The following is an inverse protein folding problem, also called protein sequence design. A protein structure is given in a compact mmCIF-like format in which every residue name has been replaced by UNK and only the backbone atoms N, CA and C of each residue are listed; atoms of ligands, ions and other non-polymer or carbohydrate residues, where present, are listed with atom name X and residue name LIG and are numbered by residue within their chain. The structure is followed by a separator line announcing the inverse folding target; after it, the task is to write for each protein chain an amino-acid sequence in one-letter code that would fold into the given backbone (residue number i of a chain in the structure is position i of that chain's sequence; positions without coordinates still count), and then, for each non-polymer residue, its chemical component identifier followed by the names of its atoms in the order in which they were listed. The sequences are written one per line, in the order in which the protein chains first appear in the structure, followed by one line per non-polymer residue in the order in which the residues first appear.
data_IF_721965319563
#
_entry.id   IF_721965319563
#
_cell.length_a   1.000
_cell.length_b   1.000
_cell.length_c   1.000
_cell.angle_alpha   90.00
_cell.angle_beta   90.00
_cell.angle_gamma   90.00
#
_symmetry.space_group_name_H-M   'P 1'
#
loop_
_entity.id
_entity.type
_entity.pdbx_description
1 polymer ?
#
# COMPACT_ATOMS: atom_id res chain seq x y z
N UNK A 1 -0.74 -24.69 24.13
CA UNK A 1 -1.17 -25.44 25.54
C UNK A 1 -2.60 -24.19 25.40
N UNK A 2 -3.75 -24.66 25.59
CA UNK A 2 -4.92 -23.66 26.27
C UNK A 2 -4.95 -23.46 27.64
N UNK A 3 -4.27 -22.33 27.76
CA UNK A 3 -3.93 -21.91 28.95
C UNK A 3 -5.31 -21.72 30.06
N UNK A 4 -5.37 -22.59 30.65
CA UNK A 4 -6.98 -22.55 31.73
C UNK A 4 -6.94 -21.03 32.42
N UNK A 5 -7.58 -20.17 31.90
CA UNK A 5 -8.28 -18.74 32.26
C UNK A 5 -8.71 -18.96 33.96
N UNK A 6 -8.93 -20.22 34.37
CA UNK A 6 -8.73 -20.53 36.15
C UNK A 6 -8.77 -19.73 37.05
N UNK A 7 -7.62 -18.58 36.65
CA UNK A 7 -6.59 -18.28 37.78
C UNK A 7 -6.83 -16.41 37.41
N UNK A 8 -7.75 -16.22 36.79
CA UNK A 8 -7.41 -14.83 36.29
C UNK A 8 -8.96 -14.13 36.51
N UNK A 9 -9.02 -13.11 37.63
CA UNK A 9 -9.67 -11.68 37.77
C UNK A 9 -10.35 -11.01 36.57
N UNK A 10 -9.45 -10.30 35.87
CA UNK A 10 -9.25 -9.43 35.16
C UNK A 10 -9.14 -9.38 33.97
N UNK A 11 -9.25 -10.34 33.05
CA UNK A 11 -8.78 -10.71 31.74
C UNK A 11 -9.26 -9.38 30.08
N UNK A 12 -7.94 -8.96 29.99
CA UNK A 12 -7.75 -8.76 28.61
C UNK A 12 -8.18 -8.84 27.70
N UNK A 13 -8.86 -8.91 26.50
CA UNK A 13 -9.00 -9.21 24.71
C UNK A 13 -8.73 -8.17 23.96
N UNK A 14 -7.55 -8.07 23.09
CA UNK A 14 -7.34 -7.66 21.94
C UNK A 14 -7.49 -8.57 20.36
N UNK A 15 -8.30 -8.36 20.44
CA UNK A 15 -9.21 -8.97 19.38
C UNK A 15 -8.98 -8.04 17.18
N UNK A 16 -8.40 -9.08 16.88
CA UNK A 16 -7.73 -8.08 15.57
C UNK A 16 -6.95 -8.61 14.32
N UNK A 17 -6.96 -8.24 12.90
CA UNK A 17 -6.82 -9.15 12.19
C UNK A 17 -5.20 -9.39 12.34
N UNK A 18 -4.34 -8.09 12.66
CA UNK A 18 -3.00 -8.18 13.02
C UNK A 18 -1.99 -8.89 11.58
N UNK A 19 -2.60 -7.94 10.46
CA UNK A 19 -2.08 -8.30 9.22
C UNK A 19 -1.06 -7.09 8.68
N UNK A 20 0.77 -7.35 9.14
CA UNK A 20 0.70 -7.43 10.18
C UNK A 20 0.32 -6.98 11.68
N UNK A 21 0.74 -7.74 13.24
CA UNK A 21 0.52 -7.08 14.25
C UNK A 21 1.76 -5.64 14.08
N UNK A 22 1.45 -5.00 15.49
CA UNK A 22 2.79 -3.79 15.40
C UNK A 22 2.47 -3.16 16.28
N UNK A 23 3.75 -2.28 16.98
CA UNK A 23 4.12 -1.76 18.06
C UNK A 23 2.71 -0.37 18.62
N UNK A 24 1.68 -0.38 17.58
CA UNK A 24 0.50 0.21 17.96
C UNK A 24 -0.21 -0.62 19.03
N UNK A 25 -1.05 -1.51 18.78
CA UNK A 25 -1.23 -2.57 18.93
C UNK A 25 -0.95 -3.36 20.11
N UNK A 26 0.18 -3.51 20.81
CA UNK A 26 1.59 -4.04 21.94
C UNK A 26 1.26 -2.84 23.24
N UNK A 27 1.59 -1.29 22.52
CA UNK A 27 1.62 -0.23 23.39
C UNK A 27 0.08 -0.24 23.77
N UNK A 28 -1.04 -0.24 23.00
CA UNK A 28 -2.25 0.17 23.15
C UNK A 28 -2.68 -1.49 24.56
N UNK A 29 -2.31 -2.53 24.30
CA UNK A 29 -2.73 -3.46 25.09
C UNK A 29 -1.95 -3.45 26.38
N UNK A 30 -0.34 -3.07 26.49
CA UNK A 30 0.19 -2.66 27.58
C UNK A 30 -0.23 -1.33 28.65
N UNK A 31 -0.45 0.04 27.52
CA UNK A 31 -1.54 0.53 28.72
C UNK A 31 -2.99 0.08 29.26
N UNK A 32 -3.22 -0.24 28.56
CA UNK A 32 -4.68 -1.46 28.70
C UNK A 32 -4.45 -1.63 30.32
N UNK A 33 -3.62 -3.08 30.33
CA UNK A 33 -3.04 -3.75 31.46
C UNK A 33 -3.06 -2.76 32.43
N UNK A 34 -1.91 -1.86 32.65
CA UNK A 34 -1.66 -1.60 33.60
C UNK A 34 -2.54 -0.52 34.45
N UNK A 35 -2.76 0.31 33.40
CA UNK A 35 -4.07 1.24 33.87
C UNK A 35 -5.80 0.81 34.51
N UNK A 36 -5.91 -0.37 33.76
CA UNK A 36 -6.81 -1.07 34.13
C UNK A 36 -6.55 -2.09 35.65
N UNK A 37 -5.45 -2.57 35.88
CA UNK A 37 -4.65 -3.91 36.36
C UNK A 37 -5.20 -4.97 35.84
N UNK A 38 -5.37 -5.36 34.74
CA UNK A 38 -5.20 -6.53 34.03
C UNK A 38 -4.50 -7.28 34.60
N UNK A 39 -4.91 -8.72 34.77
CA UNK A 39 -4.02 -9.84 35.20
C UNK A 39 -3.43 -10.39 33.67
N UNK A 40 -4.25 -10.47 32.52
CA UNK A 40 -3.37 -10.65 31.39
C UNK A 40 -4.25 -10.13 30.24
N UNK A 41 -3.52 -9.93 29.32
CA UNK A 41 -4.72 -9.56 28.14
C UNK A 41 -4.19 -10.85 26.65
N UNK A 42 -4.94 -11.33 26.37
CA UNK A 42 -5.69 -12.38 25.24
C UNK A 42 -5.46 -11.51 24.33
N UNK A 43 -4.55 -11.72 22.97
CA UNK A 43 -4.67 -11.87 21.46
C UNK A 43 -5.45 -12.79 20.83
N UNK A 44 -6.25 -12.21 19.98
CA UNK A 44 -6.88 -13.00 19.37
C UNK A 44 -6.80 -12.91 17.61
N UNK A 45 -6.23 -13.02 16.95
CA UNK A 45 -5.93 -13.08 15.27
C UNK A 45 -7.30 -13.35 14.85
N UNK A 46 -8.12 -12.61 14.14
CA UNK A 46 -9.62 -13.33 13.51
C UNK A 46 -9.66 -14.11 12.93
N UNK A 47 -10.40 -14.54 12.52
CA UNK A 47 -10.69 -16.06 11.93
C UNK A 47 -11.14 -15.39 10.03
N UNK A 48 -12.26 -15.61 9.66
CA UNK A 48 -13.14 -15.21 8.71
C UNK A 48 -14.15 -14.23 9.21
N UNK A 49 -14.15 -12.76 9.14
CA UNK A 49 -14.70 -11.72 9.93
C UNK A 49 -15.99 -11.36 8.76
N UNK A 50 -16.98 -11.29 8.58
CA UNK A 50 -18.21 -10.79 7.94
C UNK A 50 -17.98 -9.69 7.50
N UNK A 51 -17.31 -8.80 8.18
CA UNK A 51 -17.46 -7.50 7.38
C UNK A 51 -15.78 -6.62 7.46
N UNK A 52 -14.78 -8.17 7.06
CA UNK A 52 -13.47 -7.76 6.26
C UNK A 52 -13.13 -8.42 5.21
N UNK A 53 -13.52 -7.77 4.36
CA UNK A 53 -12.59 -8.42 2.70
C UNK A 53 -11.49 -7.64 2.30
N UNK A 54 -10.44 -7.72 3.13
CA UNK A 54 -9.43 -7.17 2.89
C UNK A 54 -8.63 -8.07 1.43
N UNK A 55 -8.11 -7.33 0.38
CA UNK A 55 -7.24 -7.79 -0.34
C UNK A 55 -5.83 -7.93 -0.17
N UNK A 56 -5.06 -8.64 -0.18
CA UNK A 56 -3.95 -9.57 0.70
C UNK A 56 -4.03 -9.62 2.09
N UNK A 57 -5.18 -10.44 2.22
CA UNK A 57 -4.15 -11.05 4.16
C UNK A 57 -3.56 -12.17 3.86
N UNK A 58 -2.81 -11.93 4.97
CA UNK A 58 -1.86 -13.32 5.00
C UNK A 58 -2.18 -14.11 6.03
N UNK A 59 -2.28 -15.32 5.21
CA UNK A 59 -3.14 -16.84 6.22
C UNK A 59 -3.00 -16.60 7.50
N UNK A 60 -4.14 -17.51 8.39
CA UNK A 60 -4.16 -17.10 9.67
C UNK A 60 -3.96 -17.78 10.48
N UNK A 61 -2.28 -18.75 9.48
CA UNK A 61 -1.57 -19.32 10.18
C UNK A 61 -0.32 -18.24 10.53
N UNK A 62 -0.14 -17.62 9.10
CA UNK A 62 0.97 -16.50 9.49
C UNK A 62 0.58 -15.20 10.53
N UNK A 63 -0.63 -14.50 10.09
CA UNK A 63 -1.18 -14.24 11.28
C UNK A 63 -1.06 -14.72 12.46
N UNK A 64 -1.46 -15.64 12.94
CA UNK A 64 -1.02 -16.40 14.41
C UNK A 64 0.77 -16.54 14.83
N UNK A 65 1.33 -16.66 13.73
CA UNK A 65 2.64 -16.65 14.03
C UNK A 65 3.77 -15.33 14.18
N UNK A 66 2.92 -14.19 13.78
CA UNK A 66 3.32 -12.85 13.97
C UNK A 66 2.71 -12.56 15.15
N UNK A 67 1.73 -12.72 15.54
CA UNK A 67 1.53 -12.44 17.02
C UNK A 67 2.12 -13.27 18.05
N UNK A 68 2.25 -14.21 17.70
CA UNK A 68 3.05 -14.95 18.93
C UNK A 68 4.46 -14.78 19.21
N UNK A 69 5.12 -14.50 18.24
CA UNK A 69 6.28 -13.74 18.05
C UNK A 69 6.44 -12.20 18.71
N UNK A 70 5.33 -11.30 18.31
CA UNK A 70 5.59 -10.01 18.65
C UNK A 70 5.12 -10.14 20.55
N UNK A 71 4.29 -11.06 20.98
CA UNK A 71 3.94 -11.25 22.58
C UNK A 71 5.54 -12.16 23.29
N UNK A 72 5.99 -12.74 22.59
CA UNK A 72 7.11 -13.94 23.53
C UNK A 72 7.73 -13.08 24.38
N UNK A 73 8.31 -11.87 24.59
CA UNK A 73 8.54 -11.30 25.67
C UNK A 73 7.92 -10.81 26.80
N UNK A 74 6.58 -10.75 26.42
CA UNK A 74 5.78 -10.33 27.46
C UNK A 74 4.88 -11.33 28.03
N UNK A 75 4.92 -11.93 29.29
CA UNK A 75 4.51 -12.41 30.20
C UNK A 75 3.62 -12.61 30.64
N UNK A 76 2.24 -11.37 30.18
CA UNK A 76 1.13 -10.77 30.56
C UNK A 76 0.53 -10.77 29.84
N UNK A 77 0.83 -11.25 28.22
CA UNK A 77 0.29 -11.39 26.84
C UNK A 77 0.65 -12.47 26.39
N UNK A 78 -1.10 -13.08 26.15
CA UNK A 78 -1.25 -14.50 25.62
C UNK A 78 -1.99 -14.37 23.80
N UNK A 79 -1.59 -15.72 23.26
CA UNK A 79 -2.51 -15.54 22.02
C UNK A 79 -3.44 -16.70 21.77
N UNK A 80 -4.58 -16.23 21.25
CA UNK A 80 -5.73 -17.78 21.01
C UNK A 80 -6.36 -18.19 19.78
N UNK A 81 -6.09 -19.09 19.46
CA UNK A 81 -6.31 -19.17 18.14
C UNK A 81 -7.98 -19.65 18.42
N UNK A 82 -8.20 -19.18 19.10
CA UNK A 82 -10.05 -19.58 19.34
C UNK A 82 -10.51 -19.22 17.86
N UNK A 83 -10.99 -18.40 17.29
CA UNK A 83 -11.38 -18.33 15.66
C UNK A 83 -10.95 -18.91 14.72
N UNK A 84 -9.75 -18.93 15.21
CA UNK A 84 -9.30 -19.94 13.91
C UNK A 84 -9.67 -21.11 13.30
N UNK A 85 -9.89 -21.49 14.64
CA UNK A 85 -10.46 -23.18 14.97
C UNK A 85 -11.71 -23.27 14.23
N UNK A 86 -12.53 -21.94 13.86
CA UNK A 86 -13.85 -22.25 13.47
C UNK A 86 -14.11 -21.47 12.11
N UNK A 87 -14.51 -23.13 11.47
CA UNK A 87 -14.81 -23.17 9.34
C UNK A 87 -15.92 -22.07 9.30
N UNK A 88 -16.51 -21.13 9.80
CA UNK A 88 -17.62 -20.10 9.36
C UNK A 88 -17.31 -19.24 9.88
N UNK A 89 -18.12 -18.03 9.87
CA UNK A 89 -18.34 -16.58 10.09
C UNK A 89 -18.14 -16.47 11.80
N UNK A 90 -17.09 -15.69 11.82
CA UNK A 90 -16.92 -15.36 13.36
C UNK A 90 -17.52 -14.50 13.72
N UNK A 91 -17.97 -14.21 15.07
CA UNK A 91 -18.67 -13.18 15.66
C UNK A 91 -18.04 -12.88 16.91
N UNK A 92 -17.86 -12.09 17.68
CA UNK A 92 -17.31 -11.45 18.98
C UNK A 92 -18.28 -11.77 19.70
N UNK A 93 -19.48 -11.73 19.69
CA UNK A 93 -20.43 -12.28 20.59
C UNK A 93 -19.84 -14.03 21.06
N UNK A 94 -19.60 -14.77 20.01
CA UNK A 94 -19.34 -16.42 20.36
C UNK A 94 -18.25 -16.61 20.80
N UNK A 95 -17.37 -15.58 20.40
CA UNK A 95 -15.84 -15.67 21.18
C UNK A 95 -16.06 -15.49 22.52
N UNK A 96 -16.53 -14.14 22.87
CA UNK A 96 -17.00 -13.83 24.27
C UNK A 96 -17.29 -15.34 25.02
N UNK A 97 -18.66 -15.61 24.94
CA UNK A 97 -19.15 -16.83 25.31
C UNK A 97 -17.84 -17.95 25.35
N UNK A 98 -17.64 -18.39 24.59
CA UNK A 98 -16.46 -19.68 24.40
C UNK A 98 -15.25 -18.85 25.49
N UNK A 99 -14.50 -17.95 25.29
CA UNK A 99 -13.96 -17.06 26.48
C UNK A 99 -14.71 -17.20 28.19
N UNK A 100 -15.60 -17.05 28.36
CA UNK A 100 -16.57 -17.14 29.78
C UNK A 100 -16.60 -18.59 30.02
N UNK A 101 -16.53 -18.99 29.15
CA UNK A 101 -16.86 -20.56 29.79
C UNK A 101 -15.82 -21.60 29.84
N UNK A 102 -14.78 -20.89 29.65
CA UNK A 102 -13.08 -21.38 30.17
C UNK A 102 -12.26 -20.61 31.44
N UNK A 103 -13.67 -19.72 32.03
CA UNK A 103 -12.99 -18.85 32.61
C UNK A 103 -13.81 -19.08 34.32
N UNK A 104 -13.17 -18.32 35.32
CA UNK A 104 -13.89 -18.89 36.68
C UNK A 104 -15.36 -17.83 36.51
N UNK A 105 -16.57 -18.16 37.16
CA UNK A 105 -17.64 -17.21 37.07
C UNK A 105 -17.46 -15.93 37.48
N UNK A 106 -16.47 -15.45 38.36
CA UNK A 106 -16.45 -14.10 38.53
C UNK A 106 -15.03 -13.15 37.67
N UNK A 107 -14.44 -13.89 36.79
CA UNK A 107 -14.19 -12.98 35.81
C UNK A 107 -14.62 -12.14 35.34
N UNK A 108 -13.98 -10.67 35.28
CA UNK A 108 -14.17 -9.75 34.63
C UNK A 108 -13.70 -9.55 32.97
N UNK A 109 -14.03 -9.63 31.97
CA UNK A 109 -13.99 -9.55 30.63
C UNK A 109 -13.40 -8.07 30.07
N UNK A 110 -12.68 -7.48 29.64
CA UNK A 110 -12.36 -6.34 29.08
C UNK A 110 -11.83 -6.43 27.73
N UNK A 111 -12.99 -5.82 26.63
CA UNK A 111 -12.31 -5.78 25.53
C UNK A 111 -11.50 -4.74 24.88
N UNK A 112 -10.37 -4.63 24.28
CA UNK A 112 -9.50 -3.91 24.50
C UNK A 112 -10.02 -3.51 23.50
N UNK A 113 -9.79 -1.71 22.60
CA UNK A 113 -10.22 -1.62 21.16
C UNK A 113 -9.80 -0.10 20.86
N UNK A 114 -9.34 0.52 20.04
CA UNK A 114 -9.08 1.51 18.82
C UNK A 114 -10.88 2.34 19.01
N UNK A 115 -10.52 3.49 18.40
CA UNK A 115 -11.59 4.39 18.38
C UNK A 115 -12.34 4.20 17.12
N UNK A 116 -11.55 3.67 16.13
CA UNK A 116 -11.95 3.00 14.53
C UNK A 116 -13.39 2.04 15.04
N UNK A 117 -12.70 0.86 15.89
CA UNK A 117 -13.55 0.08 16.09
C UNK A 117 -14.85 0.24 16.84
N UNK A 118 -14.88 1.30 17.92
CA UNK A 118 -15.83 1.22 18.91
C UNK A 118 -16.70 2.39 18.09
N UNK A 119 -16.57 2.93 16.81
CA UNK A 119 -17.48 3.47 16.45
C UNK A 119 -17.97 2.60 15.15
N UNK A 120 -18.20 1.32 15.23
CA UNK A 120 -18.33 0.43 14.50
C UNK A 120 -19.10 -1.04 15.69
N UNK A 121 -19.11 -1.21 16.73
CA UNK A 121 -19.81 -1.85 17.47
C UNK A 121 -21.14 -1.73 17.52
N UNK A 122 -21.97 -0.67 17.47
CA UNK A 122 -23.35 -0.57 17.35
C UNK A 122 -23.64 -1.69 16.33
N UNK A 123 -23.05 -2.36 14.72
CA UNK A 123 -23.27 -2.70 13.78
C UNK A 123 -23.00 -4.44 14.02
N UNK A 124 -22.12 -4.83 15.48
CA UNK A 124 -22.19 -6.29 15.70
C UNK A 124 -23.44 -6.91 16.08
N UNK A 125 -23.06 -8.48 15.86
CA UNK A 125 -24.13 -9.34 16.17
C UNK A 125 -24.07 -9.15 18.04
N UNK A 126 -25.54 -9.06 18.08
CA UNK A 126 -25.46 -9.25 19.64
C UNK A 126 -24.76 -7.94 20.47
N UNK A 127 -25.26 -6.97 20.14
CA UNK A 127 -24.37 -5.99 20.63
C UNK A 127 -24.46 -5.72 22.20
N UNK A 128 -25.74 -5.65 22.51
CA UNK A 128 -26.47 -5.93 23.58
C UNK A 128 -25.69 -7.10 24.98
N UNK A 129 -26.01 -7.94 24.34
CA UNK A 129 -25.32 -8.84 25.27
C UNK A 129 -23.88 -9.17 25.34
N UNK A 130 -22.88 -8.87 23.80
CA UNK A 130 -21.74 -8.45 24.22
C UNK A 130 -21.13 -7.68 25.71
N UNK A 131 -22.47 -6.25 25.55
CA UNK A 131 -22.05 -5.95 27.11
C UNK A 131 -22.36 -6.67 28.27
N UNK A 132 -23.29 -7.31 28.29
CA UNK A 132 -22.98 -8.12 29.32
C UNK A 132 -22.37 -9.26 29.64
N UNK A 133 -21.07 -9.56 28.56
CA UNK A 133 -20.07 -10.45 28.94
C UNK A 133 -19.14 -9.56 28.86
N UNK A 134 -19.03 -8.46 28.57
CA UNK A 134 -17.30 -7.98 28.94
C UNK A 134 -17.96 -6.06 28.75
N UNK A 135 -16.97 -5.40 29.30
CA UNK A 135 -16.27 -3.53 29.44
C UNK A 135 -15.71 -4.03 28.46
N UNK A 136 -15.29 -2.26 27.77
CA UNK A 136 -14.82 -2.24 26.77
C UNK A 136 -13.61 -1.46 27.30
N UNK A 137 -12.24 -1.45 26.96
CA UNK A 137 -11.35 -0.38 27.02
C UNK A 137 -11.13 0.57 26.00
N UNK A 138 -11.67 1.59 25.20
CA UNK A 138 -11.45 2.44 24.16
C UNK A 138 -9.96 2.80 24.19
N UNK A 139 -9.51 2.54 23.45
CA UNK A 139 -7.76 3.00 23.80
C UNK A 139 -8.06 4.56 22.33
N UNK A 140 -7.30 5.56 22.89
CA UNK A 140 -7.40 7.20 21.99
C UNK A 140 -6.40 7.73 21.79
N UNK A 141 -6.73 8.31 20.82
CA UNK A 141 -5.56 9.49 20.54
C UNK A 141 -6.18 10.89 20.67
N UNK A 142 -4.79 11.76 20.94
CA UNK A 142 -5.76 13.15 21.08
C UNK A 142 -6.20 13.32 19.45
N UNK A 143 -7.49 13.57 19.86
CA UNK A 143 -8.57 14.43 18.63
C UNK A 143 -9.36 13.49 18.11
N UNK A 144 -9.54 12.36 18.91
CA UNK A 144 -10.31 11.47 18.71
C UNK A 144 -11.91 12.18 18.13
N UNK A 145 -12.74 11.47 17.57
CA UNK A 145 -14.14 11.96 17.22
C UNK A 145 -15.06 10.52 17.19
N UNK A 146 -15.80 10.87 17.93
CA UNK A 146 -17.14 9.50 17.96
C UNK A 146 -17.91 10.04 17.88
N UNK A 147 -18.76 9.26 16.95
CA UNK A 147 -20.45 9.15 16.05
C UNK A 147 -21.00 9.45 16.97
N UNK A 148 -22.44 10.37 16.07
CA UNK A 148 -23.48 9.89 17.16
C UNK A 148 -24.28 8.69 17.63
N UNK A 149 -24.07 7.27 16.94
CA UNK A 149 -24.10 6.32 17.37
C UNK A 149 -23.42 5.50 18.94
N UNK A 150 -22.39 6.13 18.54
CA UNK A 150 -21.10 5.85 19.40
C UNK A 150 -21.43 6.67 20.76
N UNK A 151 -21.76 7.81 20.47
CA UNK A 151 -22.43 8.78 21.48
C UNK A 151 -23.57 8.17 22.66
N UNK A 152 -24.34 7.55 21.95
CA UNK A 152 -25.74 7.03 22.49
C UNK A 152 -25.16 5.61 23.24
N UNK A 153 -24.63 4.78 22.08
CA UNK A 153 -23.90 3.38 22.91
C UNK A 153 -23.29 4.02 24.13
N UNK A 154 -22.35 4.85 24.37
CA UNK A 154 -21.85 4.87 25.40
C UNK A 154 -22.54 5.80 26.42
N UNK A 155 -23.72 6.33 26.23
CA UNK A 155 -24.74 6.40 27.15
C UNK A 155 -25.24 5.70 27.67
N UNK A 156 -25.95 4.35 26.69
CA UNK A 156 -26.23 3.27 27.12
C UNK A 156 -25.71 2.66 27.80
N UNK A 157 -24.58 2.35 27.89
CA UNK A 157 -23.47 1.23 28.76
C UNK A 157 -22.38 2.43 29.25
N UNK A 158 -22.95 3.12 29.41
CA UNK A 158 -21.51 3.92 30.61
C UNK A 158 -21.10 3.56 31.57
N UNK A 159 -21.39 2.54 32.69
CA UNK A 159 -20.46 1.95 33.29
C UNK A 159 -19.45 0.34 32.98
N UNK A 160 -19.74 0.64 31.62
CA UNK A 160 -18.61 -0.63 30.84
C UNK A 160 -17.78 -0.24 30.00
N UNK A 161 -18.13 1.19 29.44
CA UNK A 161 -16.95 1.67 28.51
C UNK A 161 -16.38 2.13 28.84
N UNK A 162 -14.68 2.09 29.17
CA UNK A 162 -13.87 2.83 29.44
C UNK A 162 -12.75 3.72 28.74
N UNK A 163 -12.07 4.74 28.90
CA UNK A 163 -11.15 5.35 28.34
C UNK A 163 -9.67 5.54 28.78
N UNK A 164 -8.68 4.94 27.96
CA UNK A 164 -7.61 4.84 27.62
C UNK A 164 -6.52 5.46 27.08
N UNK A 165 -6.01 6.90 27.49
CA UNK A 165 -5.11 7.38 26.77
C UNK A 165 -4.13 6.61 26.23
N UNK A 166 -3.53 7.03 25.36
CA UNK A 166 -2.21 6.31 24.40
C UNK A 166 -1.56 7.05 24.26
N UNK A 167 0.08 6.67 23.55
CA UNK A 167 0.54 7.70 22.87
C UNK A 167 0.48 7.47 22.00
N UNK A 168 0.46 8.58 20.59
CA UNK A 168 0.04 8.64 19.56
C UNK A 168 1.19 7.91 18.33
N UNK A 169 1.11 6.62 18.54
CA UNK A 169 1.60 6.14 17.16
C UNK A 169 1.11 5.88 15.86
N UNK A 170 1.38 6.84 15.18
CA UNK A 170 0.78 6.52 13.36
C UNK A 170 1.53 5.73 12.52
N UNK A 171 1.09 4.34 13.35
CA UNK A 171 1.25 2.96 12.52
C UNK A 171 0.20 2.46 12.36
N UNK A 172 0.00 2.16 11.55
CA UNK A 172 -0.82 1.05 10.59
C UNK A 172 -0.27 -0.02 9.75
N UNK A 173 -1.34 -1.33 10.39
CA UNK A 173 -0.79 -2.74 9.11
C UNK A 173 -1.04 -2.52 7.74
N UNK A 174 -2.35 -1.47 7.16
CA UNK A 174 -1.90 -0.43 5.67
C UNK A 174 -0.46 -0.42 5.29
N UNK A 175 -0.30 0.40 6.25
CA UNK A 175 1.09 1.20 5.52
C UNK A 175 2.45 0.25 6.00
N UNK A 176 2.38 -0.42 6.65
CA UNK A 176 3.32 -1.87 6.76
C UNK A 176 3.04 -2.35 5.48
N UNK A 177 2.30 -2.93 4.84
CA UNK A 177 2.12 -3.58 3.99
C UNK A 177 2.89 -2.55 3.00
N UNK A 178 2.45 -1.48 2.29
CA UNK A 178 2.22 -0.65 1.45
C UNK A 178 4.04 -0.58 1.30
N UNK A 179 5.05 -0.50 2.59
CA UNK A 179 6.28 -0.05 2.85
C UNK A 179 6.95 -0.91 2.35
N UNK A 180 6.35 -2.39 2.93
CA UNK A 180 6.80 -3.84 2.31
C UNK A 180 6.99 -4.18 1.09
N UNK A 181 5.45 -3.75 0.38
CA UNK A 181 5.38 -3.99 -1.01
C UNK A 181 6.30 -2.71 -2.03
N UNK A 182 6.45 -1.82 -1.43
CA UNK A 182 7.53 -0.70 -2.12
C UNK A 182 9.16 -1.09 -1.61
N UNK A 183 8.98 -1.88 -1.37
CA UNK A 183 11.02 -2.46 -1.08
C UNK A 183 11.47 -1.07 0.33
N UNK A 184 10.68 -0.48 0.76
CA UNK A 184 11.08 0.14 2.12
C UNK A 184 10.76 -0.61 3.39
N UNK A 185 12.00 -0.33 3.95
CA UNK A 185 12.28 -0.58 5.52
C UNK A 185 11.00 -0.55 6.93
N UNK A 186 10.66 -1.26 7.31
CA UNK A 186 9.39 -0.74 8.33
C UNK A 186 10.36 -1.60 9.59
N UNK A 187 11.52 -1.50 9.85
CA UNK A 187 12.40 -1.01 11.43
C UNK A 187 11.57 -0.13 12.20
N UNK A 188 11.49 -0.52 13.37
CA UNK A 188 10.99 0.10 14.34
C UNK A 188 9.69 0.66 14.36
N UNK A 189 8.42 0.31 13.35
CA UNK A 189 6.97 0.16 13.26
C UNK A 189 6.50 -1.37 13.66
N UNK A 190 7.14 -2.44 13.91
CA UNK A 190 7.03 -3.47 14.61
C UNK A 190 7.91 -4.33 15.02
N UNK A 191 7.54 -5.44 15.89
CA UNK A 191 9.23 -5.91 16.67
C UNK A 191 9.94 -6.92 15.60
N UNK A 192 11.27 -7.13 15.89
CA UNK A 192 12.63 -7.26 15.12
C UNK A 192 11.79 -8.72 14.41
N UNK A 193 11.64 -9.55 15.32
CA UNK A 193 11.36 -10.92 14.76
C UNK A 193 10.04 -11.04 14.23
N UNK A 194 9.06 -10.53 14.17
CA UNK A 194 7.76 -9.98 12.58
C UNK A 194 8.63 -9.74 12.11
N UNK A 195 9.24 -8.67 11.84
CA UNK A 195 9.85 -8.42 11.13
C UNK A 195 10.64 -9.04 9.78
N UNK A 196 12.09 -9.95 10.98
CA UNK A 196 12.49 -11.11 10.06
C UNK A 196 11.61 -12.62 9.89
N UNK A 197 10.26 -12.60 10.24
CA UNK A 197 9.55 -13.89 9.98
C UNK A 197 8.51 -13.26 8.60
N UNK A 198 8.38 -11.98 8.38
CA UNK A 198 7.99 -11.52 7.05
C UNK A 198 8.60 -11.67 6.27
N UNK A 199 9.49 -11.40 6.12
CA UNK A 199 10.78 -11.14 4.69
C UNK A 199 10.73 -12.68 4.90
N UNK A 200 11.35 -13.33 5.64
CA UNK A 200 11.79 -15.01 5.59
C UNK A 200 10.27 -15.89 4.65
N UNK A 201 9.30 -15.46 5.15
CA UNK A 201 7.76 -16.01 4.46
C UNK A 201 7.92 -15.16 2.89
N UNK A 202 8.47 -14.47 2.58
CA UNK A 202 7.64 -13.50 1.59
C UNK A 202 6.39 -12.94 1.69
N UNK A 203 6.42 -12.49 2.92
CA UNK A 203 4.39 -11.95 2.88
C UNK A 203 4.69 -10.62 2.54
N UNK A 204 3.79 -10.25 2.19
CA UNK A 204 3.25 -8.98 1.50
C UNK A 204 4.12 -8.10 0.53
N UNK A 205 5.05 -9.46 0.33
CA UNK A 205 5.51 -9.05 -1.55
C UNK A 205 4.45 -9.64 -2.70
N UNK A 206 4.29 -8.89 -3.57
CA UNK A 206 4.21 -8.73 -5.17
C UNK A 206 5.05 -9.01 -6.00
N UNK A 207 5.88 -9.81 -6.19
CA UNK A 207 6.74 -10.13 -7.41
C UNK A 207 5.80 -9.94 -8.49
N UNK A 208 6.31 -8.46 -9.10
CA UNK A 208 5.29 -8.22 -10.16
C UNK A 208 6.58 -8.58 -11.55
N UNK A 209 7.91 -8.61 -11.42
CA UNK A 209 8.83 -9.28 -12.13
C UNK A 209 8.73 -10.97 -12.40
N UNK A 210 7.93 -11.67 -11.49
CA UNK A 210 7.79 -13.09 -11.92
C UNK A 210 6.17 -12.66 -12.83
N UNK A 211 5.09 -12.14 -12.47
CA UNK A 211 3.96 -11.74 -12.79
C UNK A 211 4.13 -11.82 -14.60
N UNK A 212 5.24 -10.83 -14.86
CA UNK A 212 5.71 -10.36 -16.21
C UNK A 212 7.19 -10.80 -16.74
N UNK A 213 6.93 -11.89 -16.18
CA UNK A 213 8.53 -12.37 -17.01
C UNK A 213 8.65 -12.48 -18.41
N UNK A 214 7.43 -13.03 -19.07
CA UNK A 214 7.60 -12.64 -20.68
C UNK A 214 8.07 -11.26 -21.06
N UNK A 215 7.71 -10.05 -20.24
CA UNK A 215 8.06 -8.71 -20.75
C UNK A 215 8.89 -8.64 -20.43
N UNK A 216 9.81 -9.02 -19.58
CA UNK A 216 10.95 -8.50 -18.89
C UNK A 216 12.17 -9.39 -19.72
N UNK A 217 11.71 -10.26 -20.30
CA UNK A 217 12.33 -11.29 -20.80
C UNK A 217 12.55 -11.01 -22.43
N UNK A 218 11.91 -10.32 -22.83
CA UNK A 218 11.85 -9.52 -24.07
C UNK A 218 12.43 -8.09 -24.07
N UNK A 219 12.11 -7.69 -22.93
CA UNK A 219 13.19 -6.17 -23.23
C UNK A 219 14.76 -6.41 -22.61
N UNK A 220 14.83 -7.57 -22.29
CA UNK A 220 16.52 -7.42 -22.03
C UNK A 220 16.88 -8.22 -23.11
N UNK A 221 16.66 -8.69 -24.22
CA UNK A 221 16.80 -8.76 -25.22
C UNK A 221 16.85 -8.02 -26.37
N UNK A 222 16.14 -6.85 -26.20
CA UNK A 222 16.16 -5.73 -27.29
C UNK A 222 16.92 -4.40 -26.59
N UNK A 223 17.04 -4.49 -25.05
CA UNK A 223 17.56 -3.07 -24.70
C UNK A 223 18.87 -3.10 -24.18
N UNK A 224 20.07 -2.08 -24.34
CA UNK A 224 20.73 -2.21 -23.91
C UNK A 224 21.01 -2.41 -22.29
N UNK A 225 21.78 -3.13 -21.51
CA UNK A 225 21.60 -3.16 -19.81
C UNK A 225 21.26 -2.20 -19.19
N UNK A 226 21.81 -0.67 -19.95
CA UNK A 226 22.03 0.15 -18.73
C UNK A 226 20.07 0.95 -19.14
N UNK A 227 19.66 0.79 -20.53
CA UNK A 227 18.83 0.97 -20.77
C UNK A 227 17.15 -0.32 -19.99
N UNK A 228 17.66 -1.39 -19.66
CA UNK A 228 16.93 -2.29 -19.15
C UNK A 228 17.05 -1.76 -17.97
N UNK A 229 17.70 -1.92 -16.70
CA UNK A 229 17.91 -1.46 -15.64
C UNK A 229 17.17 0.20 -15.40
N UNK A 230 17.08 0.61 -16.40
CA UNK A 230 16.25 2.45 -16.12
C UNK A 230 15.17 1.72 -16.33
N UNK A 231 14.18 1.34 -17.70
CA UNK A 231 13.18 0.34 -17.43
C UNK A 231 12.51 -0.30 -16.14
N UNK A 232 13.56 -1.17 -15.66
CA UNK A 232 13.51 -1.61 -14.13
C UNK A 232 12.82 -0.53 -12.67
N UNK A 233 13.54 0.26 -13.13
CA UNK A 233 13.61 1.46 -11.94
C UNK A 233 12.21 2.09 -12.31
N UNK A 234 11.72 2.37 -13.07
CA UNK A 234 10.91 3.43 -13.90
C UNK A 234 9.33 2.35 -13.20
N UNK A 235 9.52 1.22 -13.90
CA UNK A 235 8.36 0.44 -12.91
C UNK A 235 8.18 0.38 -11.84
N UNK A 236 9.63 0.28 -10.81
CA UNK A 236 9.57 0.28 -9.58
C UNK A 236 8.89 1.67 -9.00
N UNK A 237 9.24 2.66 -9.53
CA UNK A 237 8.81 4.32 -9.30
C UNK A 237 7.28 4.18 -9.55
N UNK A 238 7.07 3.69 -10.91
CA UNK A 238 5.49 4.36 -11.51
C UNK A 238 4.98 3.65 -10.12
N UNK A 239 4.99 2.20 -10.04
CA UNK A 239 4.13 1.46 -9.06
C UNK A 239 4.16 2.41 -7.61
N UNK A 240 4.97 2.66 -7.36
CA UNK A 240 5.26 3.67 -5.83
C UNK A 240 4.40 4.24 -5.77
N UNK A 241 4.43 5.73 -7.32
CA UNK A 241 4.32 7.14 -6.92
C UNK A 241 2.20 6.36 -7.08
N UNK A 242 1.77 5.36 -8.36
CA UNK A 242 0.44 4.65 -8.32
C UNK A 242 -0.31 4.60 -6.83
N UNK A 243 0.41 4.09 -5.64
CA UNK A 243 0.21 3.53 -4.94
C UNK A 243 0.00 4.74 -4.13
N UNK A 244 0.85 6.01 -3.79
CA UNK A 244 0.51 7.27 -3.52
C UNK A 244 -0.73 8.16 -3.86
N UNK A 245 -0.78 7.69 -4.81
CA UNK A 245 -2.16 8.79 -5.60
C UNK A 245 -3.25 7.53 -5.93
N UNK A 246 -3.51 6.50 -5.27
CA UNK A 246 -4.47 5.70 -4.91
C UNK A 246 -4.96 5.42 -6.44
N UNK A 247 -4.07 4.86 -7.95
CA UNK A 247 -4.23 4.46 -8.76
C UNK A 247 -3.66 3.04 -8.74
N UNK A 248 -4.15 2.43 -10.18
CA UNK A 248 -3.58 1.38 -10.27
C UNK A 248 -2.36 0.58 -10.67
N UNK A 249 -1.87 0.38 -9.31
CA UNK A 249 -0.19 0.10 -9.26
C UNK A 249 0.47 -1.24 -10.47
N UNK A 250 -0.23 -1.90 -10.78
CA UNK A 250 -0.22 -3.07 -11.97
C UNK A 250 -0.13 -2.92 -12.99
N UNK A 251 -0.90 -1.22 -13.54
CA UNK A 251 -1.13 -0.61 -14.94
C UNK A 251 0.12 0.03 -14.84
N UNK A 252 0.67 0.99 -14.01
CA UNK A 252 1.56 1.53 -13.69
C UNK A 252 3.17 1.08 -13.53
N UNK A 253 3.00 -0.36 -13.10
CA UNK A 253 4.42 -0.72 -12.88
C UNK A 253 4.36 -1.60 -14.28
N UNK A 254 3.49 -2.17 -15.56
CA UNK A 254 3.55 -3.16 -16.55
C UNK A 254 3.74 -1.54 -17.62
N UNK A 255 3.47 -0.54 -17.57
CA UNK A 255 3.54 1.01 -18.27
C UNK A 255 4.73 1.36 -18.36
N UNK A 256 5.25 1.36 -16.74
CA UNK A 256 6.63 1.95 -16.69
C UNK A 256 7.98 0.24 -16.70
N UNK A 257 7.61 -0.31 -17.11
CA UNK A 257 8.57 -1.34 -17.84
C UNK A 257 8.03 -1.16 -18.66
N UNK A 258 7.53 -1.24 -19.85
CA UNK A 258 7.67 -1.43 -21.18
C UNK A 258 7.94 -0.08 -22.08
N UNK A 259 7.83 1.08 -21.24
CA UNK A 259 7.34 2.99 -21.66
C UNK A 259 8.42 2.44 -22.86
N UNK A 260 9.96 1.85 -22.72
CA UNK A 260 11.00 2.58 -23.56
C UNK A 260 11.23 1.37 -24.40
N UNK A 261 10.64 0.75 -24.75
CA UNK A 261 10.69 -0.65 -25.18
C UNK A 261 11.30 -0.40 -26.84
N UNK A 262 10.68 0.64 -27.32
CA UNK A 262 11.46 0.72 -29.02
C UNK A 262 13.18 2.15 -28.71
N UNK A 263 13.59 2.06 -27.52
CA UNK A 263 14.55 3.26 -27.22
C UNK A 263 15.74 2.83 -27.79
N UNK A 264 16.13 1.20 -28.16
CA UNK A 264 17.55 0.98 -28.83
C UNK A 264 17.58 0.72 -30.07
N UNK A 265 16.33 1.05 -30.54
CA UNK A 265 16.31 0.97 -32.26
C UNK A 265 16.62 1.54 -33.10
N UNK A 266 17.22 1.09 -33.80
CA UNK A 266 18.39 1.89 -34.78
C UNK A 266 17.49 2.72 -36.32
N UNK A 267 17.67 3.57 -36.22
CA UNK A 267 17.24 4.35 -37.16
C UNK A 267 16.25 3.09 -38.38
N UNK A 268 17.14 2.47 -39.15
CA UNK A 268 16.41 1.85 -40.00
C UNK A 268 15.36 0.40 -39.53
N UNK A 269 15.16 0.22 -38.47
CA UNK A 269 14.25 0.13 -37.38
C UNK A 269 13.17 0.87 -37.29
N UNK A 270 13.76 2.08 -36.93
CA UNK A 270 12.42 2.79 -36.85
C UNK A 270 11.74 2.93 -37.78
N UNK A 271 12.51 3.02 -39.17
CA UNK A 271 11.44 3.99 -40.17
C UNK A 271 10.52 2.46 -40.97
N UNK A 272 11.69 0.90 -40.79
CA UNK A 272 10.58 -0.19 -40.95
C UNK A 272 9.42 -0.34 -39.99
N UNK A 273 9.42 -0.10 -39.30
CA UNK A 273 8.05 -0.01 -38.05
C UNK A 273 7.49 1.30 -38.75
N UNK A 274 7.82 2.37 -39.06
CA UNK A 274 6.91 3.56 -39.45
C UNK A 274 6.01 2.84 -40.48
N UNK A 275 7.02 2.17 -41.40
CA UNK A 275 5.85 1.52 -42.87
C UNK A 275 5.03 0.39 -42.02
N UNK A 276 5.18 -0.51 -41.06
CA UNK A 276 4.84 -1.46 -40.76
C UNK A 276 3.51 -1.18 -39.88
N UNK A 277 3.32 0.25 -39.65
CA UNK A 277 1.78 0.61 -38.48
C UNK A 277 1.55 1.45 -39.39
N UNK A 278 1.93 1.97 -40.08
CA UNK A 278 1.53 3.30 -41.34
C UNK A 278 2.08 4.37 -40.28
N UNK A 279 2.75 4.55 -39.52
CA UNK A 279 3.01 5.90 -38.72
C UNK A 279 3.99 6.64 -39.44
N UNK A 280 3.21 7.74 -39.59
CA UNK A 280 3.73 9.53 -40.51
C UNK A 280 4.54 10.31 -39.16
N UNK A 281 5.69 9.87 -39.39
CA UNK A 281 7.03 10.82 -38.69
C UNK A 281 6.54 12.20 -39.20
N UNK A 282 5.79 13.20 -38.45
CA UNK A 282 5.81 14.66 -38.03
C UNK A 282 7.46 15.68 -38.63
N UNK A 283 7.12 16.89 -38.85
CA UNK A 283 8.77 17.17 -38.68
C UNK A 283 9.31 17.60 -37.92
N UNK A 284 8.95 17.44 -36.33
CA UNK A 284 9.76 17.43 -35.22
C UNK A 284 10.56 15.98 -35.45
N UNK A 285 9.89 14.80 -35.30
CA UNK A 285 10.36 13.56 -35.72
C UNK A 285 10.68 13.56 -36.73
N UNK A 286 10.99 13.53 -37.87
CA UNK A 286 12.37 13.67 -38.71
C UNK A 286 12.94 14.21 -38.35
N UNK A 287 13.29 15.34 -37.96
CA UNK A 287 14.11 15.90 -37.76
C UNK A 287 15.40 15.20 -36.03
N UNK A 288 14.16 15.02 -35.44
CA UNK A 288 15.06 14.07 -33.98
C UNK A 288 13.71 12.38 -34.06
N UNK A 289 14.72 11.70 -34.84
CA UNK A 289 13.82 9.78 -34.68
C UNK A 289 14.32 9.95 -33.54
N UNK A 290 15.18 10.18 -32.69
CA UNK A 290 14.98 9.68 -31.46
C UNK A 290 13.46 9.48 -30.52
N UNK A 291 12.83 10.58 -30.65
CA UNK A 291 11.65 10.85 -29.97
C UNK A 291 10.75 9.81 -30.72
N UNK A 292 10.78 9.37 -31.96
CA UNK A 292 9.54 8.83 -32.55
C UNK A 292 9.75 7.32 -31.68
N UNK A 293 10.65 6.95 -30.64
CA UNK A 293 10.58 5.51 -30.20
C UNK A 293 9.21 5.55 -29.51
N UNK A 294 8.70 7.05 -28.57
CA UNK A 294 7.88 6.78 -27.42
C UNK A 294 6.38 6.17 -28.64
N UNK A 295 6.40 6.97 -29.40
CA UNK A 295 4.86 6.96 -30.57
C UNK A 295 5.30 5.60 -31.16
N UNK A 296 6.09 5.16 -31.80
CA UNK A 296 6.61 3.39 -32.33
C UNK A 296 5.99 2.86 -30.77
N UNK A 297 6.44 3.06 -29.71
CA UNK A 297 6.10 1.88 -28.40
C UNK A 297 4.55 1.86 -28.17
N UNK A 298 4.02 2.57 -28.52
CA UNK A 298 2.70 2.35 -28.69
C UNK A 298 2.16 0.99 -29.27
N UNK A 299 2.55 0.98 -30.36
CA UNK A 299 2.45 -0.03 -31.54
C UNK A 299 3.11 -1.26 -31.15
N UNK A 300 4.03 -1.27 -31.16
CA UNK A 300 5.13 -2.57 -30.19
C UNK A 300 4.58 -2.89 -29.15
N UNK A 301 4.39 -2.26 -28.05
CA UNK A 301 3.67 -2.54 -26.85
C UNK A 301 2.32 -3.29 -27.06
N UNK A 302 1.79 -2.72 -28.16
CA UNK A 302 0.22 -3.57 -28.74
C UNK A 302 0.44 -4.98 -29.29
N UNK A 303 1.35 -4.75 -30.25
CA UNK A 303 1.43 -6.12 -30.90
C UNK A 303 2.23 -6.87 -30.18
N UNK A 304 3.97 -6.83 -29.87
CA UNK A 304 4.45 -8.16 -29.29
C UNK A 304 4.45 -8.09 -27.58
N UNK A 305 4.09 -7.23 -27.03
CA UNK A 305 3.75 -7.11 -25.51
C UNK A 305 2.07 -7.77 -25.31
N UNK A 306 1.72 -7.69 -26.30
CA UNK A 306 0.13 -7.77 -26.39
C UNK A 306 -0.67 -7.40 -25.34
N UNK A 307 -0.34 -5.99 -25.16
CA UNK A 307 -1.33 -4.67 -24.31
C UNK A 307 -2.45 -4.30 -25.03
N UNK A 308 -3.47 -4.33 -24.59
CA UNK A 308 -4.65 -3.90 -24.99
C UNK A 308 -5.41 -2.69 -24.49
N UNK A 309 -4.67 -2.44 -23.14
CA UNK A 309 -5.32 -1.24 -22.16
C UNK A 309 -4.78 -0.13 -23.17
N UNK A 310 -5.55 0.32 -23.49
CA UNK A 310 -5.50 2.09 -24.08
C UNK A 310 -5.24 2.88 -23.39
N UNK A 311 -4.84 2.95 -21.90
CA UNK A 311 -4.18 3.93 -21.16
C UNK A 311 -2.95 3.56 -20.73
N UNK A 312 -2.35 2.17 -20.52
CA UNK A 312 -1.27 1.85 -20.62
C UNK A 312 0.09 2.50 -22.04
N UNK A 313 -1.15 2.19 -23.37
CA UNK A 313 -0.67 2.56 -24.33
C UNK A 313 -0.42 3.98 -24.16
N UNK A 314 -0.86 4.02 -24.39
CA UNK A 314 -0.90 5.90 -24.60
C UNK A 314 0.01 6.70 -23.21
N UNK A 315 0.05 5.64 -22.23
CA UNK A 315 1.14 6.44 -21.08
C UNK A 315 2.54 6.17 -21.84
N UNK A 316 3.04 5.05 -22.34
CA UNK A 316 4.12 4.60 -23.44
C UNK A 316 4.06 5.47 -24.53
N UNK A 317 3.38 6.15 -24.88
CA UNK A 317 2.97 7.11 -26.28
C UNK A 317 3.21 8.13 -25.94
N UNK A 318 2.85 8.81 -24.88
CA UNK A 318 3.26 10.30 -24.08
C UNK A 318 4.46 10.42 -23.74
N UNK A 319 4.84 9.38 -22.75
CA UNK A 319 5.73 9.55 -21.90
C UNK A 319 7.36 10.48 -22.11
N UNK A 320 7.59 11.06 -23.14
CA UNK A 320 8.60 12.05 -23.05
C UNK A 320 8.00 12.86 -23.87
N UNK A 321 7.03 13.23 -24.56
CA UNK A 321 6.06 14.61 -24.82
C UNK A 321 5.56 15.52 -24.04
N UNK A 322 4.95 14.49 -23.02
CA UNK A 322 3.36 14.72 -22.39
C UNK A 322 2.31 15.01 -23.36
N UNK A 323 0.97 15.44 -22.92
CA UNK A 323 0.18 15.76 -23.79
C UNK A 323 -0.66 16.85 -22.73
N UNK A 324 -1.78 17.41 -23.38
CA UNK A 324 -2.48 18.05 -22.41
C UNK A 324 -3.75 16.95 -21.85
N UNK A 325 -4.38 17.28 -20.75
CA UNK A 325 -4.99 16.68 -20.23
C UNK A 325 -4.46 15.42 -19.85
N UNK A 326 -3.50 14.47 -19.70
CA UNK A 326 -3.38 13.05 -19.48
C UNK A 326 -3.84 12.44 -18.15
N UNK A 327 -4.28 11.18 -18.28
CA UNK A 327 -4.70 10.78 -17.04
C UNK A 327 -3.90 10.40 -15.91
N UNK A 328 -4.00 10.31 -14.96
CA UNK A 328 -2.99 10.06 -13.87
C UNK A 328 -2.11 8.72 -14.23
N UNK A 329 -2.43 7.81 -15.07
CA UNK A 329 -1.71 7.15 -15.05
C UNK A 329 0.02 7.41 -16.16
N UNK A 330 -1.07 8.00 -16.79
CA UNK A 330 0.13 8.79 -18.07
C UNK A 330 0.80 9.75 -17.29
N UNK A 331 0.37 10.85 -16.43
CA UNK A 331 1.09 11.46 -15.57
C UNK A 331 2.21 11.15 -14.62
N UNK A 332 2.00 9.83 -14.22
CA UNK A 332 2.78 8.85 -13.66
C UNK A 332 3.95 8.03 -14.11
N UNK A 333 3.79 7.60 -15.63
CA UNK A 333 4.89 7.15 -15.82
C UNK A 333 5.60 8.38 -16.41
N UNK A 334 5.34 9.65 -16.68
CA UNK A 334 5.88 10.73 -17.53
C UNK A 334 7.04 11.26 -15.93
N UNK A 335 6.81 11.26 -14.91
CA UNK A 335 6.94 11.37 -14.01
C UNK A 335 8.17 10.53 -13.71
N UNK A 336 7.42 9.48 -13.53
CA UNK A 336 8.21 8.43 -12.92
C UNK A 336 10.03 8.32 -14.19
N UNK A 337 9.51 8.02 -15.28
CA UNK A 337 10.86 8.26 -16.04
C UNK A 337 11.50 9.77 -15.45
N UNK A 338 11.28 10.58 -15.69
CA UNK A 338 12.10 11.59 -15.12
C UNK A 338 13.03 11.87 -13.57
N UNK A 339 12.04 11.23 -12.69
CA UNK A 339 12.88 10.98 -11.10
C UNK A 339 13.09 9.85 -10.75
N UNK A 340 13.28 8.56 -11.55
CA UNK A 340 13.39 7.58 -11.12
C UNK A 340 15.34 7.33 -10.47
N UNK A 341 15.31 6.34 -9.52
CA UNK A 341 16.63 6.65 -8.66
C UNK A 341 17.98 6.70 -9.45
N UNK A 342 18.10 6.02 -10.68
CA UNK A 342 19.00 5.79 -11.21
C UNK A 342 20.01 7.66 -11.70
N UNK A 343 18.82 8.33 -12.53
CA UNK A 343 19.20 9.32 -12.84
C UNK A 343 20.34 10.64 -12.24
N UNK A 344 20.94 10.65 -13.30
CA UNK A 344 21.95 11.78 -12.91
C UNK A 344 21.53 12.72 -11.47
N UNK A 345 22.54 12.81 -10.59
CA UNK A 345 22.28 13.71 -9.68
C UNK A 345 22.40 15.44 -10.16
N UNK A 346 21.17 16.41 -10.33
CA UNK A 346 21.09 17.53 -10.24
C UNK A 346 20.03 17.92 -9.59
N UNK A 347 20.13 19.17 -8.78
CA UNK A 347 19.47 20.04 -8.02
C UNK A 347 17.93 19.70 -8.26
N UNK A 348 17.44 20.00 -9.87
CA UNK A 348 15.93 19.81 -10.09
C UNK A 348 15.34 18.58 -9.82
N UNK A 349 16.01 17.37 -9.64
CA UNK A 349 15.27 16.17 -9.82
C UNK A 349 14.56 15.55 -8.08
N UNK A 350 15.50 16.57 -6.96
CA UNK A 350 14.65 16.27 -6.17
C UNK A 350 13.69 16.89 -5.92
N UNK A 351 13.70 18.03 -5.74
CA UNK A 351 12.41 18.69 -6.39
C UNK A 351 11.31 18.30 -6.89
N UNK A 352 11.49 17.83 -8.04
CA UNK A 352 10.52 16.83 -8.65
C UNK A 352 9.97 16.05 -7.85
N UNK A 353 10.66 14.90 -7.07
CA UNK A 353 10.55 13.42 -6.80
C UNK A 353 9.46 13.96 -5.48
N UNK A 354 10.17 15.28 -4.27
CA UNK A 354 9.15 15.76 -3.52
C UNK A 354 8.15 16.24 -4.34
N UNK A 355 7.64 17.05 -4.95
CA UNK A 355 6.59 17.50 -5.87
C UNK A 355 5.81 15.95 -5.96
N UNK A 356 6.20 14.61 -6.78
CA UNK A 356 5.33 13.85 -7.40
C UNK A 356 4.66 13.13 -6.31
N UNK A 357 5.49 12.82 -5.31
CA UNK A 357 4.99 12.01 -3.99
C UNK A 357 3.19 12.76 -3.15
N UNK A 358 3.29 13.83 -3.34
CA UNK A 358 2.60 15.19 -2.66
C UNK A 358 1.12 15.78 -3.77
N UNK A 359 1.74 15.57 -5.40
CA UNK A 359 0.60 16.24 -6.43
C UNK A 359 1.07 16.01 -7.81
N UNK A 360 0.61 15.58 -8.39
CA UNK A 360 0.87 14.78 -9.91
C UNK A 360 0.70 15.93 -11.02
N UNK A 361 -0.16 16.80 -11.04
CA UNK A 361 -0.38 18.08 -11.93
C UNK A 361 1.25 18.86 -11.46
N UNK A 362 1.35 19.10 -9.95
CA UNK A 362 2.19 20.04 -9.72
C UNK A 362 3.60 19.59 -10.36
N UNK A 363 3.58 18.24 -10.23
CA UNK A 363 4.87 17.62 -10.46
C UNK A 363 5.14 17.49 -11.90
N UNK A 364 4.26 17.89 -13.02
CA UNK A 364 4.14 17.64 -14.35
C UNK A 364 4.56 19.42 -14.58
N UNK A 365 3.83 19.79 -14.44
CA UNK A 365 4.09 22.06 -14.60
C UNK A 365 5.91 21.60 -14.13
N UNK A 366 6.53 21.65 -13.13
CA UNK A 366 7.84 21.62 -12.97
C UNK A 366 8.69 20.94 -13.72
N UNK A 367 8.28 19.26 -14.17
CA UNK A 367 9.30 19.12 -15.21
C UNK A 367 8.86 18.89 -16.71
N UNK A 368 7.70 19.30 -17.07
CA UNK A 368 7.79 20.03 -18.64
C UNK A 368 8.21 21.57 -18.13
N UNK A 369 8.29 21.99 -17.77
CA UNK A 369 9.36 23.19 -17.20
C UNK A 369 10.79 23.04 -17.37
N UNK A 370 11.48 22.48 -16.64
CA UNK A 370 12.37 22.20 -16.82
C UNK A 370 12.93 21.42 -17.99
N UNK A 371 12.10 20.51 -18.85
CA UNK A 371 12.88 19.78 -19.83
C UNK A 371 12.38 20.43 -20.62
N UNK A 372 11.53 21.34 -20.77
CA UNK A 372 11.84 22.52 -21.87
C UNK A 372 13.07 23.65 -21.90
N UNK A 373 13.25 24.49 -20.63
CA UNK A 373 14.18 25.17 -20.29
C UNK A 373 15.49 24.44 -20.94
N UNK A 374 15.77 22.58 -20.19
CA UNK A 374 16.97 22.26 -20.77
C UNK A 374 17.04 21.77 -22.32
N UNK A 375 16.20 21.47 -22.91
CA UNK A 375 16.19 20.81 -24.42
C UNK A 375 16.57 22.17 -25.23
N UNK A 376 15.81 23.86 -24.70
CA UNK A 376 15.82 24.61 -25.49
C UNK A 376 17.23 25.57 -25.42
N UNK A 377 18.30 24.98 -24.20
CA UNK A 377 19.49 25.56 -23.69
C UNK A 377 20.75 24.66 -24.78
N UNK A 378 20.05 23.28 -25.06
CA UNK A 378 20.64 22.11 -25.67
C UNK A 378 20.50 22.42 -27.98
N UNK A 379 19.57 23.64 -27.84
CA UNK A 379 19.33 23.97 -28.97
C UNK A 379 18.61 22.89 -29.80
N UNK A 380 17.61 21.95 -29.20
CA UNK A 380 17.00 20.77 -29.39
C UNK A 380 15.17 21.46 -29.93
N UNK A 381 14.90 20.92 -30.79
CA UNK A 381 13.62 21.14 -31.10
C UNK A 381 12.42 20.84 -30.06
N UNK A 382 11.60 21.84 -29.62
CA UNK A 382 10.68 21.17 -28.73
C UNK A 382 9.13 20.98 -28.97
N UNK A 383 8.49 19.49 -29.27
CA UNK A 383 7.78 19.17 -29.36
C UNK A 383 6.17 20.24 -29.10
N UNK A 384 5.56 20.22 -30.43
CA UNK A 384 4.21 21.16 -29.81
C UNK A 384 3.38 20.57 -28.53
N UNK A 385 3.44 19.10 -28.57
CA UNK A 385 2.70 18.80 -27.55
C UNK A 385 3.41 18.83 -26.43
N UNK A 386 4.59 19.01 -26.12
CA UNK A 386 5.37 19.20 -24.64
C UNK A 386 4.96 20.78 -24.01
N UNK A 387 4.48 21.50 -25.54
CA UNK A 387 4.50 22.96 -25.27
C UNK A 387 2.95 23.34 -24.87
N UNK A 388 1.79 22.50 -25.30
CA UNK A 388 0.74 22.42 -25.38
C UNK A 388 0.73 21.58 -23.58
N UNK A 389 1.23 20.77 -23.62
CA UNK A 389 0.82 20.24 -22.26
C UNK A 389 1.86 21.08 -20.84
N UNK A 390 2.38 22.02 -21.09
CA UNK A 390 3.21 22.68 -20.13
C UNK A 390 1.86 23.82 -19.94
N UNK A 391 1.39 24.62 -20.84
CA UNK A 391 0.31 25.11 -20.73
C UNK A 391 -1.05 24.85 -20.28
N UNK A 392 -1.25 23.69 -20.38
CA UNK A 392 -2.17 23.17 -19.38
C UNK A 392 -2.30 23.14 -17.84
N UNK A 393 -1.03 22.34 -17.46
CA UNK A 393 -0.31 22.28 -16.08
C UNK A 393 -0.59 23.05 -15.32
N UNK A 394 0.76 24.27 -16.12
CA UNK A 394 1.08 26.16 -15.73
C UNK A 394 -0.37 26.49 -15.14
N UNK A 395 -1.69 26.85 -15.51
CA UNK A 395 -2.91 26.98 -15.14
C UNK A 395 -4.03 25.55 -14.52
#
# INVERSE_FOLDING_TARGET
MMENFKNIKKLGIMGGTFNPIHYAHLLSSNYALEKYNLDKVVFIPTGDPPHKREVNIASDIHRYNMVKLAIENNPNFFISNIELKRHTTTYTIDTLREIKSMCNEDVEIYFITGTDTINQVYSWKDTDAIFDLCKFIVTTRPNYILDEHTKNLIEKHKNKIYFCETPMLEISSTNIRKRIEQEKTVTYLLPKNVEKYIYNNGLYKIDFFEKYEKEVKLLKQNLTEKRFNHSIQVAKEAKSLAMEHNENKEKAFLAGLVHDCCKCFPLPKIYENCEKYNFKLDDVLKRQPDLAHSFLGYYVAKDIYNIKDEDILNSIKYHTTGRANMSNLEKIIYIADYIEPTRAYFEGVYKAREIAYKDLNKAMEYILHSTIQFNTKKGRIIHPLSIEAYNYYKN
#
